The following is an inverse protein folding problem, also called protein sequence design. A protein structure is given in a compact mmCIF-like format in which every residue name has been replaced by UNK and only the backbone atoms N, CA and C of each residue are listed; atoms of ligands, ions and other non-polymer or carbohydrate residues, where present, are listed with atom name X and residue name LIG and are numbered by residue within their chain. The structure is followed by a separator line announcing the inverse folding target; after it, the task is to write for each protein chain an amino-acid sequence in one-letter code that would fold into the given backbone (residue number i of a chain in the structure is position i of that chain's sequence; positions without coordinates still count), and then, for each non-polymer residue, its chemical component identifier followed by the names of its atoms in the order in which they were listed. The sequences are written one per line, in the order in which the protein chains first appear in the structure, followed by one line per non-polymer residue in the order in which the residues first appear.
data_IF_711270484713
#
_entry.id   IF_711270484713
#
_cell.length_a   1.000
_cell.length_b   1.000
_cell.length_c   1.000
_cell.angle_alpha   90.00
_cell.angle_beta   90.00
_cell.angle_gamma   90.00
#
_symmetry.space_group_name_H-M   'P 1'
#
loop_
_entity.id
_entity.type
_entity.pdbx_description
1 polymer ?
#
# COMPACT_ATOMS: atom_id res chain seq x y z
N UNK A 1 16.19 4.96 -18.02
CA UNK A 1 14.91 3.34 -18.81
C UNK A 1 16.19 2.90 -19.65
N UNK A 2 16.44 1.89 -19.94
CA UNK A 2 17.23 0.86 -20.33
C UNK A 2 15.95 -0.18 -21.36
N UNK A 3 15.59 0.64 -22.32
CA UNK A 3 14.69 -0.11 -23.35
C UNK A 3 16.04 -0.90 -24.15
N UNK A 4 15.81 -2.26 -23.80
CA UNK A 4 16.70 -3.37 -24.42
C UNK A 4 16.19 -4.00 -25.67
N UNK A 5 16.17 -3.20 -26.44
CA UNK A 5 15.44 -4.45 -27.83
C UNK A 5 16.30 -6.29 -27.71
N UNK A 6 15.21 -6.73 -28.02
CA UNK A 6 15.40 -7.92 -27.82
C UNK A 6 16.13 -8.24 -28.65
N UNK A 7 17.44 -8.36 -28.86
CA UNK A 7 18.89 -9.09 -30.04
C UNK A 7 18.11 -10.35 -29.80
N UNK A 8 18.24 -10.91 -30.75
CA UNK A 8 17.39 -12.56 -31.10
C UNK A 8 19.08 -13.16 -30.63
N UNK A 9 19.50 -12.89 -29.71
CA UNK A 9 20.55 -13.97 -29.44
C UNK A 9 19.77 -15.31 -29.61
N UNK A 10 20.64 -16.24 -30.36
CA UNK A 10 20.53 -17.46 -30.70
C UNK A 10 20.66 -18.23 -29.37
N UNK A 11 20.04 -18.23 -28.40
CA UNK A 11 19.54 -19.04 -27.78
C UNK A 11 19.10 -19.99 -27.37
N UNK A 12 19.39 -21.18 -27.63
CA UNK A 12 19.32 -22.74 -27.51
C UNK A 12 18.01 -22.80 -26.17
N UNK A 13 17.01 -22.26 -26.02
CA UNK A 13 16.19 -21.72 -24.91
C UNK A 13 15.31 -22.97 -25.33
N UNK A 14 15.07 -23.89 -24.34
CA UNK A 14 13.85 -24.99 -24.39
C UNK A 14 12.68 -24.36 -24.09
N UNK A 15 11.61 -24.18 -25.25
CA UNK A 15 10.50 -23.39 -24.03
C UNK A 15 9.63 -24.83 -23.08
N UNK A 16 8.69 -24.39 -22.33
CA UNK A 16 7.83 -24.92 -20.92
C UNK A 16 7.30 -25.86 -22.15
N UNK A 17 7.66 -27.42 -21.19
CA UNK A 17 6.63 -28.67 -22.18
C UNK A 17 5.50 -28.29 -21.90
N UNK A 18 4.31 -29.12 -22.15
CA UNK A 18 2.83 -28.57 -22.37
C UNK A 18 2.23 -28.93 -20.65
N UNK A 19 3.04 -30.03 -20.38
CA UNK A 19 2.40 -30.15 -18.62
C UNK A 19 2.88 -28.99 -17.76
N UNK A 20 4.21 -28.45 -17.87
CA UNK A 20 4.33 -27.16 -17.10
C UNK A 20 3.75 -25.86 -17.78
N UNK A 21 3.24 -25.77 -19.22
CA UNK A 21 2.92 -24.80 -19.91
C UNK A 21 1.03 -24.67 -18.86
N UNK A 22 0.67 -25.60 -19.50
CA UNK A 22 -0.64 -25.95 -18.54
C UNK A 22 -1.11 -25.49 -17.25
N UNK A 23 0.13 -26.05 -16.38
CA UNK A 23 0.06 -25.83 -14.91
C UNK A 23 0.31 -24.33 -14.62
N UNK A 24 1.45 -24.13 -15.54
CA UNK A 24 1.76 -22.53 -15.04
C UNK A 24 0.51 -21.54 -15.40
N UNK A 25 -0.38 -21.54 -16.30
CA UNK A 25 -1.60 -20.80 -16.74
C UNK A 25 -2.26 -21.21 -16.06
N UNK A 26 -2.77 -22.60 -15.15
CA UNK A 26 -4.03 -22.72 -14.61
C UNK A 26 -3.67 -22.14 -13.55
N UNK A 27 -2.19 -22.03 -12.50
CA UNK A 27 -2.12 -21.49 -11.21
C UNK A 27 -2.22 -19.70 -11.75
N UNK A 28 -1.82 -19.36 -12.73
CA UNK A 28 -2.26 -17.52 -12.97
C UNK A 28 -3.62 -17.42 -13.14
N UNK A 29 -4.54 -18.56 -14.25
CA UNK A 29 -5.98 -17.98 -14.10
C UNK A 29 -6.65 -18.39 -12.25
N UNK A 30 -6.09 -18.65 -11.83
CA UNK A 30 -6.66 -19.24 -10.35
C UNK A 30 -6.42 -18.08 -9.56
N UNK A 31 -5.24 -17.58 -9.18
CA UNK A 31 -4.99 -16.68 -8.81
C UNK A 31 -5.84 -14.72 -8.13
N UNK A 32 -6.11 -14.92 -7.47
CA UNK A 32 -6.64 -13.57 -7.73
C UNK A 32 -5.60 -12.58 -7.56
N UNK A 33 -6.31 -11.18 -8.38
CA UNK A 33 -5.70 -10.27 -8.53
C UNK A 33 -6.82 -9.21 -8.90
N UNK A 34 -6.17 -7.52 -7.84
CA UNK A 34 -7.36 -6.47 -8.05
C UNK A 34 -7.60 -6.56 -6.80
N UNK A 35 -8.29 -5.42 -6.67
CA UNK A 35 -9.68 -5.51 -5.64
C UNK A 35 -10.37 -6.69 -5.18
N UNK A 36 -10.69 -7.17 -4.12
CA UNK A 36 -10.92 -8.53 -3.21
C UNK A 36 -11.98 -7.73 -2.95
N UNK A 37 -12.60 -6.99 -2.00
CA UNK A 37 -13.41 -6.68 -1.19
C UNK A 37 -12.82 -5.22 -0.40
N UNK A 38 -14.44 -4.66 -0.60
CA UNK A 38 -14.59 -2.98 -0.42
C UNK A 38 -14.79 -3.08 0.80
N UNK A 39 -14.30 -2.04 2.09
CA UNK A 39 -14.71 -2.03 3.19
C UNK A 39 -16.61 -1.33 3.44
N UNK A 40 -17.03 -2.41 4.40
CA UNK A 40 -18.40 -1.99 4.71
C UNK A 40 -18.31 -0.55 5.33
N UNK A 41 -17.26 -0.14 6.20
CA UNK A 41 -17.28 1.00 7.07
C UNK A 41 -16.92 2.10 5.97
N UNK A 42 -15.97 1.87 5.04
CA UNK A 42 -15.79 2.84 4.49
C UNK A 42 -16.03 3.25 2.88
N UNK A 43 -17.53 2.99 2.76
CA UNK A 43 -17.67 3.34 1.05
C UNK A 43 -16.57 3.48 0.12
N UNK A 44 -16.16 2.82 -1.06
CA UNK A 44 -15.06 2.89 -2.24
C UNK A 44 -13.74 2.33 -1.37
N UNK A 45 -13.57 2.59 -0.10
CA UNK A 45 -12.34 1.82 -0.23
C UNK A 45 -12.11 0.44 0.04
N UNK A 46 -11.01 -0.11 -1.01
CA UNK A 46 -10.94 -0.96 -0.84
C UNK A 46 -10.25 -2.27 0.77
N UNK A 47 -10.97 -2.90 1.08
CA UNK A 47 -10.74 -3.58 2.29
C UNK A 47 -9.50 -4.56 1.85
N UNK A 48 -9.45 -5.69 1.05
CA UNK A 48 -8.94 -6.93 0.86
C UNK A 48 -8.27 -6.48 -0.22
N UNK A 49 -7.14 -6.76 -1.11
CA UNK A 49 -7.06 -7.29 -2.74
C UNK A 49 -5.57 -8.07 -2.55
N UNK A 50 -5.10 -8.47 -3.62
CA UNK A 50 -3.90 -9.22 -3.90
C UNK A 50 -3.36 -8.49 -5.68
N UNK A 51 -1.82 -8.00 -5.71
CA UNK A 51 -1.74 -7.68 -6.59
C UNK A 51 -0.87 -8.98 -7.24
N UNK A 52 -0.91 -9.14 -8.54
CA UNK A 52 0.26 -10.41 -8.88
C UNK A 52 1.17 -9.65 -9.15
N UNK A 53 2.05 -9.27 -8.95
CA UNK A 53 3.30 -8.50 -9.32
C UNK A 53 3.85 -8.63 -10.47
N UNK A 54 4.75 -9.77 -10.40
CA UNK A 54 5.60 -10.29 -11.35
C UNK A 54 5.48 -11.84 -11.08
N UNK A 55 6.10 -12.48 -12.99
CA UNK A 55 6.01 -13.67 -13.21
C UNK A 55 7.70 -13.79 -13.89
N UNK A 56 7.87 -14.46 -13.42
CA UNK A 56 9.75 -14.98 -13.60
C UNK A 56 10.26 -16.40 -14.48
N UNK A 57 10.37 -16.28 -15.27
CA UNK A 57 10.99 -18.22 -15.91
C UNK A 57 11.85 -17.79 -16.51
N UNK A 58 13.10 -17.95 -16.06
CA UNK A 58 14.12 -17.84 -16.38
C UNK A 58 14.76 -18.70 -17.05
N UNK A 59 15.56 -18.42 -18.40
CA UNK A 59 15.77 -19.68 -19.50
C UNK A 59 16.69 -21.05 -18.97
N UNK A 60 17.56 -20.65 -17.95
CA UNK A 60 18.39 -21.50 -16.87
C UNK A 60 17.71 -22.33 -15.93
N UNK A 61 16.15 -22.15 -15.36
CA UNK A 61 15.79 -22.24 -14.08
C UNK A 61 14.80 -23.76 -14.69
N UNK A 62 15.05 -24.83 -13.33
CA UNK A 62 13.93 -25.68 -13.38
C UNK A 62 12.34 -24.78 -13.11
N UNK A 63 12.01 -23.79 -12.46
CA UNK A 63 10.75 -23.71 -11.54
C UNK A 63 10.17 -22.03 -12.45
N UNK A 64 9.55 -21.68 -12.11
CA UNK A 64 8.74 -20.07 -12.96
C UNK A 64 8.61 -19.98 -10.92
N UNK A 65 9.25 -18.41 -10.98
CA UNK A 65 8.65 -17.51 -10.01
C UNK A 65 7.27 -16.82 -9.95
N UNK A 66 6.41 -16.33 -9.33
CA UNK A 66 4.95 -16.11 -8.89
C UNK A 66 5.37 -15.34 -7.32
N UNK A 67 5.57 -14.19 -8.09
CA UNK A 67 5.62 -12.49 -6.89
C UNK A 67 3.97 -12.26 -6.51
N UNK A 68 3.45 -12.63 -5.65
CA UNK A 68 2.11 -12.32 -5.17
C UNK A 68 2.15 -10.81 -3.65
N UNK A 69 1.52 -9.68 -3.54
CA UNK A 69 1.23 -8.55 -2.70
C UNK A 69 0.14 -8.79 -2.65
N UNK A 70 -0.33 -9.50 -1.15
CA UNK A 70 -1.57 -9.53 -0.48
C UNK A 70 -1.85 -8.15 0.11
N UNK A 71 -3.06 -7.28 0.38
CA UNK A 71 -3.11 -6.40 1.28
C UNK A 71 -4.64 -6.33 1.83
N UNK A 72 -4.42 -6.49 3.22
CA UNK A 72 -5.71 -6.10 3.98
C UNK A 72 -5.61 -5.14 5.48
N UNK A 73 -7.08 -4.20 5.43
CA UNK A 73 -7.08 -3.66 6.58
C UNK A 73 -7.59 -4.80 7.33
N UNK A 74 -7.98 -5.90 7.62
CA UNK A 74 -8.02 -6.70 8.62
C UNK A 74 -7.16 -8.19 8.55
N UNK A 75 -6.29 -8.06 9.84
CA UNK A 75 -5.96 -9.53 9.47
C UNK A 75 -6.06 -10.97 9.01
N UNK A 76 -7.10 -11.20 9.78
CA UNK A 76 -7.79 -12.25 9.31
C UNK A 76 -8.24 -12.18 7.89
N UNK A 77 -8.58 -11.35 7.34
CA UNK A 77 -8.95 -11.25 5.82
C UNK A 77 -7.65 -11.22 4.80
N UNK A 78 -6.51 -10.77 5.36
CA UNK A 78 -5.05 -10.61 4.58
C UNK A 78 -4.74 -12.42 4.91
N UNK A 79 -4.78 -13.37 6.08
CA UNK A 79 -4.26 -14.36 6.26
C UNK A 79 -5.44 -14.83 5.36
N UNK A 80 -6.38 -15.11 5.20
CA UNK A 80 -7.37 -15.80 4.58
C UNK A 80 -7.13 -15.78 3.51
N UNK A 81 -7.01 -14.63 2.17
CA UNK A 81 -6.37 -14.44 0.97
C UNK A 81 -4.87 -15.17 0.96
N UNK A 82 -3.94 -15.36 1.92
CA UNK A 82 -2.47 -16.01 1.78
C UNK A 82 -3.03 -17.71 1.70
N UNK A 83 -3.67 -18.17 2.82
CA UNK A 83 -4.34 -19.22 2.94
C UNK A 83 -4.84 -19.78 1.37
N UNK A 84 -5.82 -18.99 0.44
CA UNK A 84 -6.09 -19.37 -0.37
C UNK A 84 -5.05 -19.50 -1.86
N UNK A 85 -3.93 -18.35 -1.86
CA UNK A 85 -2.46 -18.58 -2.64
C UNK A 85 -2.27 -19.89 -2.40
N UNK A 86 -1.89 -19.82 -1.14
CA UNK A 86 -1.00 -21.13 -0.94
C UNK A 86 -1.40 -22.55 -1.22
N UNK A 87 -3.14 -22.92 -0.87
CA UNK A 87 -3.60 -23.85 -1.44
C UNK A 87 -3.75 -23.84 -3.36
N UNK A 88 -3.76 -22.45 -3.57
CA UNK A 88 -3.33 -22.90 -5.28
C UNK A 88 -2.32 -23.34 -5.67
N UNK A 89 -1.41 -22.68 -5.27
CA UNK A 89 0.11 -23.29 -5.31
C UNK A 89 0.27 -24.46 -5.25
N UNK A 90 0.48 -24.96 -4.11
CA UNK A 90 -0.36 -26.37 -3.41
C UNK A 90 -0.64 -27.60 -4.53
N UNK A 91 -1.78 -27.10 -4.73
CA UNK A 91 -2.35 -27.96 -5.49
C UNK A 91 -1.80 -28.12 -6.72
N UNK A 92 -1.08 -27.51 -7.25
CA UNK A 92 0.03 -27.33 -8.76
C UNK A 92 1.32 -27.77 -8.28
N UNK A 93 1.57 -28.55 -6.95
CA UNK A 93 3.07 -28.58 -6.82
C UNK A 93 4.02 -27.65 -6.71
N UNK A 94 3.69 -26.58 -6.26
CA UNK A 94 4.58 -25.35 -5.86
C UNK A 94 4.93 -24.70 -4.89
N UNK A 95 6.05 -25.00 -3.90
CA UNK A 95 5.97 -24.18 -2.64
C UNK A 95 5.71 -22.45 -2.75
N UNK A 96 5.28 -22.30 -1.52
CA UNK A 96 5.15 -20.70 -0.82
C UNK A 96 6.29 -20.31 0.18
N UNK A 97 6.54 -19.45 0.12
CA UNK A 97 7.18 -18.33 0.75
C UNK A 97 6.42 -17.24 1.19
N UNK A 98 6.17 -17.56 2.65
CA UNK A 98 5.28 -15.89 3.28
C UNK A 98 6.19 -15.53 4.15
N UNK A 99 5.95 -13.84 4.36
CA UNK A 99 7.16 -13.04 4.83
C UNK A 99 6.39 -12.66 5.85
N UNK A 100 6.56 -12.46 7.34
CA UNK A 100 5.57 -12.03 7.98
C UNK A 100 4.85 -10.73 7.40
N UNK A 101 3.54 -10.72 8.26
CA UNK A 101 2.48 -9.69 7.63
C UNK A 101 2.80 -8.19 8.25
N UNK A 102 2.34 -7.52 7.29
CA UNK A 102 2.62 -5.80 8.12
C UNK A 102 1.07 -5.50 8.62
N UNK A 103 1.05 -5.36 9.57
CA UNK A 103 -0.04 -4.80 10.39
C UNK A 103 -1.05 -3.45 10.05
N UNK A 104 -2.40 -3.61 9.79
CA UNK A 104 -2.71 -2.90 9.35
C UNK A 104 -3.02 -1.91 10.50
N UNK A 105 -3.46 -0.16 10.23
CA UNK A 105 -3.58 0.69 11.14
C UNK A 105 -5.14 1.33 10.94
N UNK A 106 -5.70 0.84 11.78
CA UNK A 106 -7.46 1.35 12.04
C UNK A 106 -7.41 2.38 12.26
N UNK A 107 -8.21 3.84 11.55
CA UNK A 107 -8.56 5.22 12.20
C UNK A 107 -9.09 5.21 13.03
N UNK A 108 -8.37 6.44 14.26
CA UNK A 108 -8.78 6.29 15.68
C UNK A 108 -9.85 7.76 15.65
N UNK A 109 -11.35 8.34 15.54
CA UNK A 109 -11.73 9.19 15.58
C UNK A 109 -12.27 10.05 16.79
N UNK A 110 -11.48 9.98 17.94
CA UNK A 110 -11.13 10.41 19.40
C UNK A 110 -9.74 10.22 19.15
N UNK A 111 -8.90 10.68 17.97
CA UNK A 111 -7.40 11.40 18.03
C UNK A 111 -7.29 12.37 18.51
N UNK A 112 -6.26 13.07 19.37
CA UNK A 112 -6.62 14.34 20.09
C UNK A 112 -6.01 15.11 18.89
N UNK A 113 -4.36 14.26 18.87
CA UNK A 113 -3.29 14.89 17.69
C UNK A 113 -4.48 14.95 16.13
N UNK A 114 -4.95 13.99 15.82
CA UNK A 114 -5.91 14.22 14.77
C UNK A 114 -6.57 15.59 14.97
N UNK A 115 -7.56 15.64 16.01
CA UNK A 115 -7.78 17.05 16.05
C UNK A 115 -7.36 18.54 15.90
N UNK A 116 -5.96 18.23 16.47
CA UNK A 116 -5.18 19.48 16.61
C UNK A 116 -4.64 19.50 15.39
N UNK A 117 -4.36 18.62 14.32
CA UNK A 117 -3.79 18.62 13.16
C UNK A 117 -4.54 19.64 12.21
N UNK A 118 -6.17 19.08 12.32
CA UNK A 118 -7.35 19.20 11.56
C UNK A 118 -7.50 21.07 11.62
N UNK A 119 -7.62 21.09 12.87
CA UNK A 119 -7.91 22.18 13.28
C UNK A 119 -6.97 23.29 12.81
N UNK A 120 -5.47 23.20 13.12
CA UNK A 120 -4.16 23.85 12.86
C UNK A 120 -4.34 24.22 11.20
N UNK A 121 -4.40 23.35 10.42
CA UNK A 121 -4.44 23.03 8.94
C UNK A 121 -5.76 23.69 8.49
N UNK A 122 -7.27 23.83 8.98
CA UNK A 122 -7.85 23.99 8.52
C UNK A 122 -7.74 25.86 8.94
N UNK A 123 -7.41 26.67 10.09
CA UNK A 123 -6.54 28.06 10.35
C UNK A 123 -5.58 28.28 8.91
N UNK A 124 -4.95 27.56 8.41
CA UNK A 124 -3.74 28.24 7.46
C UNK A 124 -4.81 28.02 5.82
N UNK A 125 -5.18 26.81 6.14
CA UNK A 125 -5.97 27.13 4.18
C UNK A 125 -7.14 28.20 4.62
N UNK A 126 -7.61 28.40 4.99
CA UNK A 126 -8.68 29.81 5.29
C UNK A 126 -8.21 31.03 5.79
N UNK A 127 -6.44 31.16 6.32
CA UNK A 127 -6.41 32.30 6.58
C UNK A 127 -7.05 32.92 7.97
N UNK A 128 -7.36 32.40 9.28
CA UNK A 128 -7.90 32.18 10.42
C UNK A 128 -9.03 33.06 10.34
N UNK A 129 -10.39 33.20 9.45
CA UNK A 129 -11.17 33.97 8.95
C UNK A 129 -12.64 33.17 9.12
N UNK A 130 -13.48 33.53 9.67
CA UNK A 130 -14.70 32.59 9.00
C UNK A 130 -14.98 33.26 7.54
N UNK A 131 -14.59 32.55 6.53
CA UNK A 131 -14.85 32.55 4.54
C UNK A 131 -16.36 32.13 4.89
N UNK A 132 -16.83 32.49 3.71
CA UNK A 132 -18.66 31.63 3.50
C UNK A 132 -17.59 30.43 2.56
N UNK A 133 -16.55 30.20 1.81
CA UNK A 133 -16.16 29.08 1.27
C UNK A 133 -14.93 28.45 2.21
N UNK A 134 -15.17 28.14 3.52
CA UNK A 134 -14.00 27.34 4.18
C UNK A 134 -13.53 25.94 3.94
N UNK A 135 -12.42 25.69 3.51
CA UNK A 135 -12.08 24.51 3.14
C UNK A 135 -11.58 23.89 4.42
N UNK A 136 -12.54 22.79 4.63
CA UNK A 136 -12.30 21.97 5.63
C UNK A 136 -11.35 20.65 5.33
N UNK A 137 -9.87 20.28 5.73
CA UNK A 137 -9.41 19.32 5.37
C UNK A 137 -9.75 17.57 5.86
N UNK A 138 -9.85 17.40 4.76
CA UNK A 138 -10.25 15.97 4.52
C UNK A 138 -9.59 14.74 5.20
N UNK A 139 -9.73 13.92 5.86
CA UNK A 139 -9.65 12.98 6.70
C UNK A 139 -9.83 11.57 5.90
N UNK A 140 -8.81 10.98 5.77
CA UNK A 140 -8.96 10.11 4.55
C UNK A 140 -8.28 8.58 5.17
N UNK A 141 -8.80 7.54 5.08
CA UNK A 141 -8.23 6.00 4.72
C UNK A 141 -7.65 5.80 3.85
N UNK A 142 -6.46 5.30 3.49
CA UNK A 142 -5.53 4.22 2.03
C UNK A 142 -5.91 3.08 2.10
N UNK A 143 -5.73 2.68 1.52
CA UNK A 143 -5.33 0.97 1.09
C UNK A 143 -3.95 1.29 0.44
N UNK A 144 -2.94 1.76 1.69
CA UNK A 144 -1.51 1.47 1.08
C UNK A 144 -0.81 1.03 1.98
N UNK A 145 0.21 0.63 2.22
CA UNK A 145 0.62 0.32 3.63
C UNK A 145 1.73 1.91 4.48
N UNK A 146 1.07 1.48 5.42
CA UNK A 146 1.99 3.42 6.46
C UNK A 146 2.64 2.04 7.19
N UNK A 147 3.96 3.40 7.97
CA UNK A 147 4.83 2.62 8.64
C UNK A 147 3.88 2.84 10.12
N UNK A 148 2.71 3.30 10.42
CA UNK A 148 2.04 3.68 11.94
C UNK A 148 1.66 2.34 12.19
N UNK A 149 0.95 1.21 11.25
CA UNK A 149 0.59 0.21 11.98
C UNK A 149 1.37 -0.50 13.17
N UNK A 150 2.64 -0.53 12.29
CA UNK A 150 3.89 -0.89 12.84
C UNK A 150 4.28 -0.70 14.22
N UNK A 151 4.31 0.81 13.60
CA UNK A 151 5.07 1.97 15.22
C UNK A 151 4.12 1.68 16.12
N UNK A 152 3.01 1.75 15.73
CA UNK A 152 2.00 1.73 17.12
C UNK A 152 1.89 0.13 17.80
N UNK A 153 2.14 -1.12 17.12
CA UNK A 153 2.53 -2.12 17.37
C UNK A 153 3.78 -2.36 18.50
N UNK A 154 5.06 -2.27 17.73
CA UNK A 154 6.33 -1.71 18.42
C UNK A 154 5.76 -0.93 19.56
N UNK A 155 5.59 0.23 19.81
CA UNK A 155 5.48 1.20 20.83
C UNK A 155 4.06 0.89 22.28
N UNK A 156 3.68 -0.65 21.81
CA UNK A 156 3.00 -1.15 22.88
C UNK A 156 1.37 -0.63 22.90
N UNK A 157 0.95 0.04 21.38
CA UNK A 157 -0.28 0.24 21.27
C UNK A 157 -1.28 1.50 21.64
N UNK A 158 -0.40 2.13 22.67
CA UNK A 158 -1.28 3.58 24.03
C UNK A 158 -0.32 4.38 23.24
N UNK A 159 -0.47 4.74 21.89
CA UNK A 159 0.43 6.52 20.99
C UNK A 159 -1.16 6.49 20.07
N UNK A 160 -1.01 7.88 20.03
CA UNK A 160 -1.50 8.39 19.51
C UNK A 160 -0.65 8.96 18.15
N UNK A 161 -1.72 8.68 16.34
CA UNK A 161 -0.82 8.44 15.85
C UNK A 161 -1.32 9.13 14.13
N UNK A 162 -0.88 10.07 13.69
CA UNK A 162 -1.37 10.68 12.04
C UNK A 162 -0.61 10.66 11.32
N UNK A 163 -0.87 10.48 10.18
CA UNK A 163 -0.26 10.38 8.71
C UNK A 163 -0.63 11.98 8.30
N UNK A 164 0.43 12.85 7.57
CA UNK A 164 0.09 13.94 7.02
C UNK A 164 1.56 14.03 6.18
N UNK A 165 1.57 15.13 4.89
CA UNK A 165 2.55 15.54 4.24
C UNK A 165 2.42 16.39 2.85
N UNK A 166 3.31 16.49 2.33
CA UNK A 166 3.41 17.75 1.39
C UNK A 166 2.97 17.03 -0.23
N UNK A 167 2.25 17.66 -0.70
CA UNK A 167 1.89 17.13 -2.17
C UNK A 167 2.83 16.66 -2.86
N UNK A 168 2.83 14.62 -3.11
CA UNK A 168 3.82 14.10 -4.17
C UNK A 168 3.05 13.63 -5.00
N UNK A 169 3.04 13.76 -6.15
CA UNK A 169 2.56 12.46 -7.35
C UNK A 169 3.42 11.44 -8.28
N UNK A 170 2.96 10.30 -8.40
CA UNK A 170 3.90 9.52 -9.41
C UNK A 170 5.04 9.12 -8.30
N UNK A 171 4.25 8.81 -7.00
CA UNK A 171 5.42 8.18 -6.00
C UNK A 171 5.69 6.69 -6.57
N UNK A 172 6.94 6.08 -6.01
CA UNK A 172 7.45 5.03 -7.01
C UNK A 172 7.96 4.83 -8.95
N UNK A 173 7.97 5.65 -8.98
CA UNK A 173 7.86 5.86 -10.54
C UNK A 173 9.11 6.95 -11.01
N UNK A 174 9.82 6.47 -12.05
CA UNK A 174 10.35 8.03 -12.54
C UNK A 174 10.03 9.12 -12.68
N UNK A 175 8.50 9.50 -12.73
CA UNK A 175 7.54 10.32 -13.28
C UNK A 175 7.46 10.90 -11.37
N UNK A 176 8.10 10.64 -10.27
CA UNK A 176 7.42 10.95 -9.03
C UNK A 176 7.97 12.27 -9.01
N UNK A 177 7.19 13.09 -8.29
CA UNK A 177 7.83 14.59 -8.49
C UNK A 177 6.98 15.32 -6.98
N UNK A 178 7.41 16.31 -6.03
CA UNK A 178 6.65 16.84 -5.14
C UNK A 178 6.31 18.43 -5.44
N UNK A 179 4.74 18.79 -5.27
CA UNK A 179 4.46 19.96 -5.13
C UNK A 179 5.67 20.98 -4.57
N UNK A 180 6.48 21.73 -4.81
CA UNK A 180 7.24 22.74 -4.37
C UNK A 180 6.26 23.65 -3.40
N UNK A 181 4.76 24.15 -3.53
CA UNK A 181 4.09 24.99 -3.16
C UNK A 181 3.46 24.44 -1.76
N UNK A 182 3.57 22.92 -1.50
CA UNK A 182 2.84 22.52 -0.74
C UNK A 182 4.17 21.72 0.69
N UNK A 183 5.38 22.18 0.42
CA UNK A 183 6.47 21.60 1.25
C UNK A 183 6.61 22.65 2.22
N UNK A 184 6.49 24.07 1.75
CA UNK A 184 6.47 24.61 3.46
C UNK A 184 5.33 25.10 4.28
N UNK A 185 3.75 25.00 3.50
CA UNK A 185 2.89 25.11 4.51
C UNK A 185 3.11 23.44 5.38
N UNK A 186 3.82 22.51 4.93
CA UNK A 186 3.54 21.01 5.71
C UNK A 186 4.52 21.32 6.32
N UNK A 187 5.63 21.77 6.44
CA UNK A 187 6.27 22.54 7.72
C UNK A 187 6.54 23.09 8.44
N UNK A 188 5.70 24.21 7.98
CA UNK A 188 5.17 25.07 8.74
C UNK A 188 3.58 24.42 10.15
N UNK A 189 3.19 23.32 9.55
CA UNK A 189 2.18 22.92 10.30
C UNK A 189 2.28 21.63 10.73
N UNK A 190 3.83 21.24 10.81
CA UNK A 190 4.32 20.47 12.06
C UNK A 190 5.63 21.36 12.84
N UNK A 191 5.80 22.41 12.58
CA UNK A 191 6.28 23.37 13.79
C UNK A 191 4.82 23.82 14.52
N UNK A 192 3.50 24.31 13.90
CA UNK A 192 2.49 24.79 14.70
C UNK A 192 1.65 23.50 15.73
N UNK A 193 2.15 21.77 15.20
CA UNK A 193 1.82 20.71 16.04
C UNK A 193 2.33 21.03 16.78
N UNK A 194 3.92 21.12 17.07
CA UNK A 194 4.94 20.84 17.85
C UNK A 194 4.99 22.46 18.66
N UNK A 195 4.76 23.18 18.38
CA UNK A 195 4.39 24.10 19.70
C UNK A 195 3.01 24.06 20.63
N UNK A 196 1.70 23.64 19.67
CA UNK A 196 0.59 23.53 20.60
C UNK A 196 0.82 22.42 21.50
N UNK A 197 1.94 21.29 21.18
CA UNK A 197 2.50 19.84 22.23
C UNK A 197 3.00 20.73 23.07
N UNK A 198 4.64 21.67 23.07
CA UNK A 198 5.24 22.08 24.23
C UNK A 198 4.77 22.87 25.39
N UNK A 199 3.36 23.74 24.84
CA UNK A 199 2.72 24.79 25.18
C UNK A 199 1.92 23.96 26.80
N UNK A 200 1.95 22.54 27.03
CA UNK A 200 0.80 22.00 27.63
C UNK A 200 1.77 21.12 28.60
#
# INVERSE_FOLDING_TARGET
IQVRDAETSNNNVKPLDNTSTERLLSVLLALTHGPIKYSHALPNLVETSNNLASVSAPANSTSATILCSSRSSIATALENTRQQIKSIASLAGGTVVQSKAYPGWNPNPNSTILQICKGLLAKKLNGGGSKKDSTTPGVNAVHAGLECGLLIEKLGGDVDVISFGPTITGAHSPDERVDAMTVEPFYELVEDILAEYASK
#
